data_IF_934558536128
#
_entry.id   IF_934558536128
#
_cell.length_a   1.000
_cell.length_b   1.000
_cell.length_c   1.000
_cell.angle_alpha   90.00
_cell.angle_beta   90.00
_cell.angle_gamma   90.00
#
_symmetry.space_group_name_H-M   'P 1'
#
loop_
_entity.id
_entity.type
_entity.pdbx_description
1 polymer ?
#
# COMPACT_ATOMS: atom_id res chain seq x y z
N UNK A 1 8.39 -10.58 -14.02
CA UNK A 1 7.96 -11.06 -13.23
C UNK A 1 6.95 -9.84 -12.27
N UNK A 2 5.68 -10.31 -11.34
CA UNK A 2 5.59 -9.49 -10.91
C UNK A 2 5.16 -10.03 -9.51
N UNK A 3 4.60 -9.15 -8.53
CA UNK A 3 3.83 -9.39 -7.33
C UNK A 3 2.34 -9.25 -7.55
N UNK A 4 1.88 -10.67 -6.66
CA UNK A 4 0.29 -10.88 -6.96
C UNK A 4 -0.01 -10.22 -5.37
N UNK A 5 -1.26 -9.30 -5.42
CA UNK A 5 -1.83 -8.55 -3.78
C UNK A 5 -3.29 -8.98 -3.73
N UNK A 6 -3.70 -9.59 -2.81
CA UNK A 6 -5.41 -9.76 -2.34
C UNK A 6 -5.35 -9.07 -0.92
N UNK A 7 -6.33 -8.75 -1.41
CA UNK A 7 -6.82 -7.70 -0.05
C UNK A 7 -8.36 -8.59 0.39
N UNK A 8 -8.85 -8.47 1.41
CA UNK A 8 -10.01 -8.54 2.12
C UNK A 8 -10.26 -7.74 2.81
N UNK A 9 -11.46 -6.88 2.50
CA UNK A 9 -12.25 -6.27 3.86
C UNK A 9 -13.58 -5.58 3.71
N UNK A 10 -14.20 -6.28 4.93
CA UNK A 10 -15.33 -5.95 5.23
C UNK A 10 -16.22 -6.67 4.65
N UNK A 11 -16.04 -7.70 3.84
CA UNK A 11 -16.46 -9.06 2.91
C UNK A 11 -15.98 -8.41 1.90
N UNK A 12 -15.56 -7.81 1.13
CA UNK A 12 -15.24 -7.34 -0.30
C UNK A 12 -13.76 -7.98 -0.30
N UNK A 13 -13.60 -8.56 -1.90
CA UNK A 13 -11.95 -9.45 -2.20
C UNK A 13 -11.55 -8.72 -3.50
N UNK A 14 -10.37 -7.88 -3.19
CA UNK A 14 -10.19 -7.48 -4.44
C UNK A 14 -8.31 -8.08 -4.80
N UNK A 15 -8.06 -8.01 -6.08
CA UNK A 15 -6.52 -8.58 -6.17
C UNK A 15 -6.19 -7.90 -7.33
N UNK A 16 -5.12 -7.46 -7.20
CA UNK A 16 -3.95 -6.64 -8.00
C UNK A 16 -2.96 -6.38 -7.94
N UNK A 17 -2.02 -7.21 -9.40
CA UNK A 17 -0.48 -7.29 -9.69
C UNK A 17 -0.14 -6.34 -9.96
N UNK A 18 1.09 -6.35 -9.13
CA UNK A 18 2.08 -5.26 -9.18
C UNK A 18 3.51 -5.73 -10.00
N UNK A 19 3.70 -5.05 -11.22
CA UNK A 19 4.35 -5.70 -12.06
C UNK A 19 5.85 -4.93 -11.83
N UNK A 20 6.45 -5.87 -10.95
CA UNK A 20 8.20 -5.23 -10.92
C UNK A 20 9.34 -5.16 -11.62
N UNK A 21 8.78 -5.22 -12.71
CA UNK A 21 10.10 -5.52 -14.41
C UNK A 21 10.26 -4.13 -14.47
N UNK A 22 11.20 -3.32 -14.37
CA UNK A 22 11.95 -2.25 -14.87
C UNK A 22 12.70 -2.47 -16.27
N UNK A 23 11.92 -2.31 -16.93
CA UNK A 23 13.16 -1.76 -18.17
C UNK A 23 12.30 0.20 -18.53
N UNK A 24 13.61 0.80 -17.89
CA UNK A 24 14.39 1.95 -18.57
C UNK A 24 13.20 3.03 -18.51
N UNK A 25 11.99 3.26 -18.35
CA UNK A 25 11.25 4.70 -18.66
C UNK A 25 9.47 4.65 -18.11
N UNK A 26 9.34 3.23 -17.91
CA UNK A 26 7.48 3.46 -17.00
C UNK A 26 8.05 2.94 -15.61
N UNK A 27 7.47 4.19 -14.69
CA UNK A 27 6.94 4.23 -13.51
C UNK A 27 6.00 3.56 -13.36
N UNK A 28 6.37 2.30 -13.07
CA UNK A 28 4.91 0.85 -12.44
C UNK A 28 5.01 1.33 -11.17
N UNK A 29 3.68 2.44 -10.95
CA UNK A 29 3.55 2.50 -9.74
C UNK A 29 3.18 1.45 -8.78
N UNK A 30 4.03 0.79 -7.78
CA UNK A 30 4.03 -0.35 -6.90
C UNK A 30 2.92 -0.12 -5.79
N UNK A 31 1.84 0.93 -5.87
CA UNK A 31 0.97 1.58 -5.18
C UNK A 31 -0.39 0.67 -5.35
N UNK A 32 -0.65 -0.45 -4.66
CA UNK A 32 -1.86 -1.37 -4.79
C UNK A 32 -2.88 -0.36 -4.10
N UNK A 33 -3.82 0.37 -4.57
CA UNK A 33 -4.79 1.02 -3.63
C UNK A 33 -6.58 0.02 -3.71
N UNK A 34 -6.31 -0.06 -2.48
CA UNK A 34 -7.93 -1.13 -2.25
C UNK A 34 -9.07 0.10 -1.58
N UNK A 35 -9.65 -0.06 -2.89
CA UNK A 35 -10.99 0.94 -2.28
C UNK A 35 -11.81 0.22 -0.95
N UNK A 36 -11.77 0.25 0.07
CA UNK A 36 -12.33 -0.06 1.08
C UNK A 36 -14.05 0.25 1.65
N UNK A 37 -14.97 1.17 0.72
CA UNK A 37 -16.06 1.39 0.91
C UNK A 37 -15.89 2.15 2.01
N UNK A 38 -16.86 1.68 3.14
CA UNK A 38 -16.73 2.20 4.27
C UNK A 38 -16.57 1.36 5.42
N UNK A 39 -15.53 0.47 4.70
CA UNK A 39 -14.65 -0.36 6.56
C UNK A 39 -13.70 0.33 6.13
N UNK A 40 -13.31 0.54 7.95
CA UNK A 40 -11.94 0.92 8.08
C UNK A 40 -10.71 0.23 8.66
N UNK A 41 -11.31 -1.09 8.43
CA UNK A 41 -10.38 -1.90 8.19
C UNK A 41 -10.24 -2.87 7.20
N UNK A 42 -8.54 -3.70 7.04
CA UNK A 42 -8.54 -4.56 6.09
C UNK A 42 -8.56 -6.13 6.57
N UNK A 43 -9.52 -6.72 6.55
CA UNK A 43 -9.47 -7.85 7.22
C UNK A 43 -8.19 -8.37 6.86
N UNK A 44 -7.76 -8.88 5.86
CA UNK A 44 -6.83 -9.73 5.57
C UNK A 44 -6.23 -8.82 4.39
N UNK A 45 -4.49 -9.03 3.92
CA UNK A 45 -3.67 -8.63 2.48
C UNK A 45 -2.82 -10.07 2.46
N UNK A 46 -2.97 -10.85 1.50
CA UNK A 46 -2.12 -11.61 1.17
C UNK A 46 -1.19 -11.08 -0.13
N UNK A 47 0.05 -11.70 -0.34
CA UNK A 47 0.98 -10.47 -1.14
C UNK A 47 1.99 -11.73 -1.80
N UNK A 48 1.64 -12.49 -2.66
CA UNK A 48 2.82 -13.53 -3.68
C UNK A 48 3.79 -13.00 -4.45
N UNK A 49 4.73 -13.42 -3.74
CA UNK A 49 6.27 -12.38 -4.79
C UNK A 49 6.59 -13.25 -5.75
N UNK A 50 7.04 -12.72 -7.03
CA UNK A 50 7.77 -13.35 -7.63
C UNK A 50 8.85 -14.43 -7.92
N UNK A 51 9.72 -14.18 -6.25
CA UNK A 51 10.37 -15.44 -5.55
C UNK A 51 9.40 -16.67 -5.37
N UNK A 52 8.01 -16.79 -5.09
CA UNK A 52 7.51 -17.72 -4.60
C UNK A 52 7.13 -17.35 -3.11
N UNK A 53 7.91 -16.49 -2.43
CA UNK A 53 6.98 -16.15 -1.52
C UNK A 53 5.83 -15.97 -1.41
N UNK A 54 4.98 -15.90 0.13
CA UNK A 54 3.80 -15.51 0.14
C UNK A 54 4.03 -15.05 1.68
N UNK A 55 3.40 -14.24 1.69
CA UNK A 55 2.86 -12.96 2.90
C UNK A 55 1.47 -12.93 3.42
N UNK A 56 1.55 -12.59 4.24
CA UNK A 56 0.01 -12.40 4.56
C UNK A 56 -0.06 -11.56 6.21
N UNK A 57 -0.52 -10.42 5.57
CA UNK A 57 -0.88 -9.63 7.13
C UNK A 57 -2.49 -9.28 7.45
N UNK A 58 -3.07 -8.48 8.42
CA UNK A 58 -4.62 -9.10 9.05
C UNK A 58 -4.37 -7.70 10.50
N UNK A 59 -5.91 -7.75 10.25
CA UNK A 59 -6.10 -6.43 10.95
C UNK A 59 -5.39 -5.39 10.95
N UNK A 60 -5.38 -4.60 9.37
CA UNK A 60 -4.56 -3.38 8.85
C UNK A 60 -5.48 -2.26 8.99
N UNK A 61 -5.61 -1.33 9.44
CA UNK A 61 -6.32 0.05 9.53
C UNK A 61 -6.02 0.66 8.23
N UNK A 62 -7.64 0.98 7.65
CA UNK A 62 -7.57 1.50 6.32
C UNK A 62 -7.64 3.16 6.25
N UNK A 63 -7.13 3.31 5.17
CA UNK A 63 -6.37 5.07 4.96
C UNK A 63 -4.85 4.70 5.11
N UNK A 64 -4.26 4.03 5.23
CA UNK A 64 -2.99 4.10 5.63
C UNK A 64 -1.97 3.40 4.41
N UNK A 65 -0.52 3.98 4.67
CA UNK A 65 -0.09 2.90 3.67
C UNK A 65 0.66 2.44 4.07
N UNK A 66 1.04 1.23 3.62
CA UNK A 66 1.66 -0.01 4.37
C UNK A 66 3.16 0.07 3.44
N UNK A 67 3.94 -0.36 3.93
CA UNK A 67 5.29 -0.73 3.02
C UNK A 67 5.49 -1.93 3.41
N UNK A 68 5.25 -3.30 2.10
CA UNK A 68 5.66 -4.63 2.61
C UNK A 68 6.93 -4.80 1.71
N UNK A 69 8.12 -5.60 1.91
CA UNK A 69 9.13 -5.56 1.43
C UNK A 69 9.83 -7.54 1.54
N UNK A 70 9.25 -7.97 0.27
CA UNK A 70 9.75 -9.34 0.35
C UNK A 70 10.88 -9.51 1.04
N UNK A 71 10.22 -10.94 2.03
CA UNK A 71 11.22 -11.69 3.43
C UNK A 71 11.03 -10.59 4.41
N UNK A 72 10.53 -9.45 4.71
CA UNK A 72 10.59 -9.01 5.71
C UNK A 72 9.15 -9.11 6.55
N UNK A 73 8.06 -10.31 7.82
CA UNK A 73 7.58 -10.50 8.31
C UNK A 73 6.85 -8.68 8.87
N UNK A 74 7.56 -7.72 8.98
CA UNK A 74 7.07 -7.00 9.49
C UNK A 74 6.66 -6.13 7.93
N UNK A 75 5.47 -5.30 8.83
CA UNK A 75 4.88 -3.84 7.66
C UNK A 75 4.82 -2.61 8.03
N UNK A 76 6.11 -2.09 7.74
CA UNK A 76 6.06 -0.30 8.11
C UNK A 76 5.02 0.68 7.47
N UNK A 77 4.42 1.15 8.21
CA UNK A 77 3.87 2.01 8.14
C UNK A 77 4.53 3.16 7.33
N UNK A 78 4.24 3.53 5.69
CA UNK A 78 4.51 4.50 5.01
C UNK A 78 4.25 5.50 5.29
N UNK A 79 4.42 6.83 6.38
CA UNK A 79 3.98 8.45 6.99
C UNK A 79 4.67 8.72 5.50
N UNK A 80 4.30 8.92 5.15
CA UNK A 80 3.45 10.69 4.54
C UNK A 80 3.89 11.54 5.44
N UNK A 81 4.59 12.46 4.86
CA UNK A 81 4.74 13.69 5.86
C UNK A 81 3.33 14.45 5.58
N UNK A 82 2.87 14.87 5.97
CA UNK A 82 1.71 15.84 6.01
C UNK A 82 2.71 17.16 4.91
N UNK A 83 1.91 17.16 3.60
CA UNK A 83 2.16 18.51 2.89
C UNK A 83 2.18 19.51 3.77
N UNK A 84 3.09 20.17 4.24
CA UNK A 84 3.65 21.26 5.26
C UNK A 84 2.31 22.30 4.40
N UNK A 85 1.82 22.61 5.57
CA UNK A 85 0.96 23.53 5.96
C UNK A 85 2.25 25.06 5.62
N UNK A 86 2.10 25.61 4.63
CA UNK A 86 2.72 26.41 3.87
C UNK A 86 2.60 27.45 5.42
N UNK A 87 3.40 28.17 6.02
CA UNK A 87 3.00 29.07 7.08
C UNK A 87 2.52 30.40 6.20
N UNK A 88 1.21 30.47 6.65
CA UNK A 88 0.69 31.81 6.05
C UNK A 88 1.61 32.96 6.26
N UNK A 89 2.47 33.69 5.19
CA UNK A 89 3.05 35.16 5.93
C UNK A 89 1.86 36.02 6.25
N UNK A 90 1.45 36.00 7.62
CA UNK A 90 0.86 37.20 7.98
C UNK A 90 1.57 38.08 8.39
N UNK A 91 1.47 39.19 7.91
CA UNK A 91 1.65 40.70 8.72
C UNK A 91 3.40 40.94 8.56
N UNK A 92 3.88 41.87 8.42
CA UNK A 92 3.19 43.34 8.07
C UNK A 92 4.26 44.39 7.98
N UNK A 93 4.27 45.75 8.06
CA UNK A 93 2.81 46.58 7.47
C UNK A 93 3.17 47.06 6.35
#
# INVERSE_FOLDING_TARGET
MGARIRAAAGGLRQIREVAGGGSYLSQSDLRAHFGLGKSTRIDSIEVLWPSGLKQAFRDLEADKFYRIEEGRDEIGLQRFAPHSETPKRDARP
#
